data_IF_291275730319
#
_entry.id   IF_291275730319
#
_cell.length_a   1.000
_cell.length_b   1.000
_cell.length_c   1.000
_cell.angle_alpha   90.00
_cell.angle_beta   90.00
_cell.angle_gamma   90.00
#
_symmetry.space_group_name_H-M   'P 1'
#
loop_
_entity.id
_entity.type
_entity.pdbx_description
1 polymer ?
#
# COMPACT_ATOMS: atom_id res chain seq x y z
N UNK A 1 1.65 37.91 32.76
CA UNK A 1 1.68 37.66 31.71
C UNK A 1 2.33 35.88 31.86
N UNK A 2 0.66 35.16 31.92
CA UNK A 2 1.17 33.39 32.04
C UNK A 2 1.13 32.77 30.62
N UNK A 3 2.31 32.79 30.04
CA UNK A 3 2.33 31.77 29.14
C UNK A 3 1.88 30.03 29.56
N UNK A 4 0.31 29.85 29.13
CA UNK A 4 -0.06 28.41 29.25
C UNK A 4 0.66 27.73 27.97
N UNK A 5 1.87 27.34 27.87
CA UNK A 5 2.39 26.43 26.42
C UNK A 5 1.21 25.09 26.97
N UNK A 6 0.73 24.86 25.80
CA UNK A 6 -0.44 23.72 25.75
C UNK A 6 0.16 22.53 26.02
N UNK A 7 0.14 21.84 27.15
CA UNK A 7 1.08 20.70 27.33
C UNK A 7 0.75 19.53 26.75
N UNK A 8 1.35 18.74 25.39
CA UNK A 8 0.75 18.11 24.94
C UNK A 8 0.68 16.82 25.83
N UNK A 9 -0.60 16.51 25.90
CA UNK A 9 -1.05 15.51 26.85
C UNK A 9 -0.19 14.22 26.15
N UNK A 10 0.58 13.73 26.86
CA UNK A 10 1.04 12.40 26.70
C UNK A 10 0.42 11.18 26.48
N UNK A 11 0.25 10.13 25.45
CA UNK A 11 -0.95 9.10 25.41
C UNK A 11 0.04 8.15 26.41
N UNK A 12 -1.19 7.62 27.50
CA UNK A 12 -1.05 6.73 28.54
C UNK A 12 -0.23 5.51 27.29
N UNK A 13 -0.08 4.21 27.89
CA UNK A 13 0.85 3.07 27.52
C UNK A 13 -0.06 2.86 26.84
N UNK A 14 -1.46 2.41 27.11
CA UNK A 14 -2.38 1.33 26.85
C UNK A 14 -3.22 2.19 25.81
N UNK A 15 -3.18 3.58 25.57
CA UNK A 15 -3.17 4.63 24.37
C UNK A 15 -2.86 4.45 23.26
N UNK A 16 -1.24 3.91 23.48
CA UNK A 16 -0.32 3.76 22.64
C UNK A 16 -0.12 2.43 21.58
N UNK A 17 -0.23 1.24 22.61
CA UNK A 17 -0.98 -0.05 22.23
C UNK A 17 -2.00 -0.04 21.21
N UNK A 18 -2.98 0.60 21.91
CA UNK A 18 -4.32 0.76 21.14
C UNK A 18 -4.47 1.12 19.31
N UNK A 19 -2.97 1.91 20.00
CA UNK A 19 -2.87 2.73 18.51
C UNK A 19 -2.08 1.90 17.21
N UNK A 20 -0.80 1.61 17.94
CA UNK A 20 -0.38 0.44 17.48
C UNK A 20 -0.88 -0.54 16.59
N UNK A 21 -1.85 -1.19 17.67
CA UNK A 21 -2.77 -2.42 17.43
C UNK A 21 -3.88 -2.02 15.79
N UNK A 22 -4.63 -0.57 15.60
CA UNK A 22 -5.27 -0.10 14.74
C UNK A 22 -4.21 0.31 13.53
N UNK A 23 -2.88 1.05 13.59
CA UNK A 23 -1.82 0.74 12.47
C UNK A 23 -1.25 -0.46 11.83
N UNK A 24 -1.62 -1.14 12.72
CA UNK A 24 -0.66 -2.75 11.98
C UNK A 24 -2.02 -3.00 11.78
N UNK A 25 -3.49 -2.90 12.17
CA UNK A 25 -4.53 -3.57 11.43
C UNK A 25 -5.08 -2.85 9.31
N UNK A 26 -4.55 -1.35 9.88
CA UNK A 26 -4.85 -0.55 8.67
C UNK A 26 -3.90 -0.70 7.57
N UNK A 27 -1.97 -1.35 7.88
CA UNK A 27 -1.69 -1.85 7.14
C UNK A 27 -1.66 -3.32 6.56
N UNK A 28 -2.26 -4.11 7.61
CA UNK A 28 -2.57 -5.57 7.19
C UNK A 28 -4.04 -5.62 6.09
N UNK A 29 -4.81 -4.80 5.93
CA UNK A 29 -5.46 -4.44 4.53
C UNK A 29 -5.26 -4.26 3.57
N UNK A 30 -3.92 -3.14 3.51
CA UNK A 30 -3.01 -2.23 2.54
C UNK A 30 -2.24 -3.15 1.70
N UNK A 31 -1.65 -4.51 2.99
CA UNK A 31 -0.68 -5.24 2.30
C UNK A 31 -1.28 -6.71 1.40
N UNK A 32 -2.58 -6.73 1.59
CA UNK A 32 -4.04 -7.82 1.43
C UNK A 32 -4.02 -7.28 -0.21
N UNK A 33 -4.88 -6.23 -0.24
CA UNK A 33 -4.83 -5.10 -0.87
C UNK A 33 -3.22 -5.28 -2.46
N UNK A 34 -2.73 -5.07 -1.74
CA UNK A 34 -0.79 -4.99 -2.74
C UNK A 34 -1.28 -6.89 -3.07
N UNK A 35 -0.97 -7.80 -2.41
CA UNK A 35 -0.97 -8.84 -2.96
C UNK A 35 -2.28 -8.91 -4.00
N UNK A 36 -3.22 -9.18 -3.54
CA UNK A 36 -4.61 -8.86 -4.37
C UNK A 36 -4.05 -8.21 -5.96
N UNK A 37 -3.74 -7.26 -5.81
CA UNK A 37 -3.24 -6.63 -7.22
C UNK A 37 -2.26 -7.61 -8.03
N UNK A 38 -1.08 -7.73 -6.96
CA UNK A 38 -0.11 -8.60 -7.40
C UNK A 38 -0.63 -9.98 -8.07
N UNK A 39 -1.77 -10.37 -7.52
CA UNK A 39 -2.26 -11.80 -8.59
C UNK A 39 -2.89 -11.56 -9.65
N UNK A 40 -3.11 -10.31 -9.80
CA UNK A 40 -3.86 -10.22 -11.33
C UNK A 40 -2.77 -9.08 -12.47
N UNK A 41 -1.67 -8.84 -12.01
CA UNK A 41 -0.63 -8.51 -12.64
C UNK A 41 -0.05 -9.66 -13.63
N UNK A 42 0.35 -9.51 -15.08
CA UNK A 42 1.27 -10.57 -15.55
C UNK A 42 2.85 -10.37 -14.99
N UNK A 43 2.49 -11.37 -14.14
CA UNK A 43 4.31 -11.53 -13.73
C UNK A 43 5.31 -12.19 -14.68
N UNK A 44 6.47 -11.36 -14.91
CA UNK A 44 7.64 -12.45 -15.59
C UNK A 44 7.72 -13.10 -15.25
N UNK A 45 7.25 -14.59 -15.78
CA UNK A 45 7.75 -16.34 -15.89
C UNK A 45 9.42 -16.23 -14.98
N UNK A 46 9.06 -17.01 -14.22
CA UNK A 46 10.52 -17.19 -13.83
C UNK A 46 11.28 -16.29 -12.37
N UNK A 47 10.44 -15.29 -12.14
CA UNK A 47 10.92 -14.15 -10.71
C UNK A 47 9.54 -15.08 -9.76
N UNK A 48 9.88 -15.78 -9.04
CA UNK A 48 9.03 -15.83 -7.72
C UNK A 48 7.93 -14.44 -7.48
N UNK A 49 6.56 -14.61 -7.71
CA UNK A 49 6.13 -13.72 -7.70
C UNK A 49 5.82 -13.07 -5.98
N UNK A 50 6.82 -13.48 -5.17
CA UNK A 50 7.09 -12.91 -4.03
C UNK A 50 8.18 -11.86 -3.91
N UNK A 51 8.78 -11.32 -5.02
CA UNK A 51 9.60 -10.36 -5.10
C UNK A 51 9.21 -8.43 -5.45
N UNK A 52 8.08 -8.53 -6.00
CA UNK A 52 7.63 -7.36 -6.40
C UNK A 52 7.50 -6.12 -5.22
N UNK A 53 8.16 -5.31 -5.57
CA UNK A 53 8.37 -4.37 -4.21
C UNK A 53 6.89 -3.42 -4.58
N UNK A 54 6.46 -2.57 -3.31
CA UNK A 54 5.59 -1.51 -3.55
C UNK A 54 5.04 -0.72 -4.87
N UNK A 55 6.73 -0.23 -4.74
CA UNK A 55 6.58 0.91 -6.05
C UNK A 55 6.83 -0.49 -7.73
N UNK A 56 7.47 -1.35 -7.56
CA UNK A 56 7.19 -2.17 -8.80
C UNK A 56 5.84 -2.69 -9.11
N UNK A 57 4.73 -2.56 -8.36
CA UNK A 57 3.49 -3.47 -7.95
C UNK A 57 2.50 -1.67 -8.83
N UNK A 58 2.59 -1.20 -8.28
CA UNK A 58 1.98 0.02 -9.02
C UNK A 58 2.36 0.54 -10.10
N UNK A 59 3.61 0.39 -10.44
CA UNK A 59 3.84 1.00 -11.65
C UNK A 59 4.08 -0.29 -12.64
N UNK A 60 3.76 -2.29 -11.91
CA UNK A 60 3.64 -2.49 -12.92
C UNK A 60 1.75 -2.55 -13.22
N UNK A 61 0.97 -2.06 -12.26
CA UNK A 61 -0.60 -2.33 -12.29
C UNK A 61 -0.64 -0.99 -13.65
N UNK A 62 -0.15 -0.01 -13.19
CA UNK A 62 0.01 1.35 -14.20
C UNK A 62 -0.01 1.14 -15.99
N UNK A 63 1.51 0.20 -15.85
CA UNK A 63 1.63 -0.23 -17.25
C UNK A 63 1.02 -1.20 -18.28
N UNK A 64 -0.02 -2.56 -17.06
CA UNK A 64 -0.74 -3.34 -18.11
C UNK A 64 -1.74 -2.75 -17.90
N UNK A 65 -2.23 -1.67 -17.21
CA UNK A 65 -3.70 -0.98 -17.47
C UNK A 65 -3.34 -0.62 -19.25
N UNK A 66 -2.35 0.29 -18.99
CA UNK A 66 -2.30 1.11 -20.76
C UNK A 66 -2.06 0.00 -21.49
N UNK A 67 -1.40 -0.96 -21.80
CA UNK A 67 -1.15 -2.19 -22.48
C UNK A 67 -2.75 -3.22 -22.95
N UNK A 68 -3.49 -3.20 -21.90
CA UNK A 68 -4.60 -3.48 -21.69
C UNK A 68 -5.49 -2.87 -23.01
N UNK A 69 -5.59 -0.98 -22.54
CA UNK A 69 -6.71 -0.31 -23.30
C UNK A 69 -5.55 -0.11 -24.56
N UNK A 70 -4.45 -0.37 -25.07
CA UNK A 70 -3.64 -0.02 -26.41
C UNK A 70 -4.65 -1.61 -27.44
N UNK A 71 -4.34 -2.64 -26.65
CA UNK A 71 -5.07 -4.04 -27.05
C UNK A 71 -6.52 -3.43 -27.56
N UNK A 72 -7.41 -3.40 -26.29
CA UNK A 72 -8.60 -3.21 -26.77
C UNK A 72 -9.10 -2.02 -27.74
N UNK A 73 -8.33 -1.11 -27.79
CA UNK A 73 -8.71 -0.07 -28.59
C UNK A 73 -7.68 0.21 -30.08
N UNK A 74 -6.91 -0.44 -30.18
CA UNK A 74 -6.09 -0.87 -31.30
C UNK A 74 -5.15 0.41 -31.64
N UNK A 75 -3.80 0.11 -31.81
CA UNK A 75 -2.96 0.78 -32.40
C UNK A 75 -3.62 0.83 -33.91
N UNK A 76 -3.37 2.14 -34.45
CA UNK A 76 -3.92 2.38 -35.70
C UNK A 76 -2.44 2.64 -36.51
#
# INVERSE_FOLDING_TARGET
>A
EHYHGTKRRMLSRKQREEANRRERHRMEIINQAYEDLRNVLPCKKGRKRQKMSRMDTVDGAIQYIHILLEILHGSN
#
